data_IF_877481441692
#
_entry.id   IF_877481441692
#
_cell.length_a   1.000
_cell.length_b   1.000
_cell.length_c   1.000
_cell.angle_alpha   90.00
_cell.angle_beta   90.00
_cell.angle_gamma   90.00
#
_symmetry.space_group_name_H-M   'P 1'
#
loop_
_entity.id
_entity.type
_entity.pdbx_description
1 polymer ?
#
# COMPACT_ATOMS: atom_id res chain seq x y z
N UNK A 1 5.74 3.41 33.49
CA UNK A 1 4.85 4.51 32.50
C UNK A 1 6.17 4.90 31.78
N UNK A 2 7.55 4.80 31.63
CA UNK A 2 8.41 5.23 30.70
C UNK A 2 7.96 4.51 29.28
N UNK A 3 8.08 3.25 29.61
CA UNK A 3 7.23 2.44 28.03
C UNK A 3 6.47 2.90 27.42
N UNK A 4 5.43 3.55 28.09
CA UNK A 4 4.05 4.22 27.58
C UNK A 4 4.42 5.28 26.98
N UNK A 5 5.06 5.88 27.27
CA UNK A 5 5.36 7.32 26.87
C UNK A 5 6.50 7.43 25.47
N UNK A 6 7.15 6.15 25.58
CA UNK A 6 8.27 6.56 24.90
C UNK A 6 7.61 5.77 23.49
N UNK A 7 6.37 4.67 23.73
CA UNK A 7 5.76 3.81 22.73
C UNK A 7 4.93 5.39 22.06
N UNK A 8 3.83 5.99 22.69
CA UNK A 8 3.47 7.17 22.30
C UNK A 8 3.92 7.78 21.38
N UNK A 9 5.22 8.80 21.56
CA UNK A 9 6.08 9.54 20.66
C UNK A 9 6.49 8.62 19.71
N UNK A 10 6.84 7.43 19.63
CA UNK A 10 6.62 6.75 18.67
C UNK A 10 5.72 6.61 17.39
N UNK A 11 4.53 5.69 18.09
CA UNK A 11 3.08 6.11 17.30
C UNK A 11 2.95 7.71 16.48
N UNK A 12 3.39 8.60 17.22
CA UNK A 12 2.77 10.05 17.18
C UNK A 12 4.08 10.41 15.59
N UNK A 13 5.06 10.13 15.68
CA UNK A 13 6.05 10.12 14.73
C UNK A 13 5.72 9.20 13.22
N UNK A 14 5.45 8.09 13.44
CA UNK A 14 4.96 7.18 12.71
C UNK A 14 3.27 8.02 12.02
N UNK A 15 2.58 8.15 12.82
CA UNK A 15 1.10 8.84 12.13
C UNK A 15 1.25 9.85 11.71
N UNK A 16 2.46 10.94 11.75
CA UNK A 16 2.81 12.28 11.43
C UNK A 16 3.40 11.97 10.14
N UNK A 17 4.01 10.47 9.36
CA UNK A 17 4.55 10.27 8.11
C UNK A 17 3.94 9.64 7.82
N UNK A 18 2.83 8.65 8.27
CA UNK A 18 1.10 8.66 6.95
C UNK A 18 0.37 9.96 7.03
N UNK A 19 0.13 10.68 7.51
CA UNK A 19 -0.64 12.21 7.78
C UNK A 19 0.21 12.79 6.46
N UNK A 20 1.19 13.04 6.36
CA UNK A 20 2.38 13.35 5.41
C UNK A 20 2.29 13.01 3.88
N UNK A 21 2.03 11.11 3.81
CA UNK A 21 1.92 10.75 3.02
C UNK A 21 0.67 10.57 2.19
N UNK A 22 -0.12 10.70 2.84
CA UNK A 22 -1.57 10.65 2.48
C UNK A 22 -2.32 12.14 1.73
N UNK A 23 -1.30 13.81 2.42
CA UNK A 23 -1.48 14.79 1.93
C UNK A 23 -0.43 14.59 0.66
N UNK A 24 0.59 14.08 0.38
CA UNK A 24 1.42 13.99 -1.05
C UNK A 24 0.73 13.33 -1.95
N UNK A 25 -0.13 12.32 -1.48
CA UNK A 25 -1.18 11.37 -2.67
C UNK A 25 -2.39 12.16 -2.78
N UNK A 26 -2.89 12.97 -2.03
CA UNK A 26 -4.09 13.98 -2.20
C UNK A 26 -4.04 15.01 -3.35
N UNK A 27 -2.31 16.03 -2.75
CA UNK A 27 -2.38 17.07 -3.40
C UNK A 27 -1.92 16.73 -5.25
N UNK A 28 -1.12 15.36 -5.27
CA UNK A 28 -0.71 14.98 -6.28
C UNK A 28 -2.73 14.38 -7.38
N UNK A 29 -2.97 14.12 -6.68
CA UNK A 29 -4.48 13.10 -7.41
C UNK A 29 -5.53 14.94 -7.49
N UNK A 30 -5.09 15.84 -6.89
CA UNK A 30 -5.88 17.03 -7.03
C UNK A 30 -5.28 17.56 -8.85
N UNK A 31 -3.67 17.60 -8.68
CA UNK A 31 -3.39 18.25 -9.55
C UNK A 31 -3.44 17.24 -10.84
N UNK A 32 -3.20 16.08 -10.63
CA UNK A 32 -3.68 15.61 -11.66
C UNK A 32 -5.21 15.39 -12.49
N UNK A 33 -6.32 15.29 -11.84
CA UNK A 33 -7.24 16.11 -12.11
C UNK A 33 -7.41 17.66 -13.01
N UNK A 34 -6.89 18.58 -12.57
CA UNK A 34 -6.40 19.01 -13.29
C UNK A 34 -6.22 19.50 -14.36
N UNK A 35 -4.88 18.88 -14.93
CA UNK A 35 -3.97 18.60 -15.88
C UNK A 35 -5.08 17.75 -16.62
N UNK A 36 -6.07 16.54 -16.63
CA UNK A 36 -5.92 15.08 -17.60
C UNK A 36 -7.37 15.08 -17.16
N UNK A 37 -8.20 16.10 -16.19
CA UNK A 37 -9.46 15.93 -15.90
C UNK A 37 -10.57 14.82 -15.60
N UNK A 38 -9.29 13.91 -14.88
CA UNK A 38 -9.69 12.92 -13.94
C UNK A 38 -9.17 11.95 -12.96
N UNK A 39 -9.30 11.76 -11.99
CA UNK A 39 -8.39 11.31 -11.02
C UNK A 39 -8.09 9.58 -11.12
N UNK A 40 -6.85 9.77 -10.93
CA UNK A 40 -6.13 8.38 -11.14
C UNK A 40 -6.06 7.83 -10.09
N UNK A 41 -6.54 8.40 -8.48
CA UNK A 41 -6.53 7.24 -7.62
C UNK A 41 -8.10 7.90 -7.10
N UNK A 42 -8.61 6.60 -6.79
CA UNK A 42 -9.86 6.25 -6.03
C UNK A 42 -9.86 6.39 -4.75
N UNK A 43 -8.67 5.74 -4.01
CA UNK A 43 -9.12 5.97 -2.68
C UNK A 43 -7.63 5.70 -2.11
N UNK A 44 -7.67 6.57 -0.72
CA UNK A 44 -6.50 6.52 0.11
C UNK A 44 -6.88 6.47 1.59
N UNK A 45 -6.28 5.09 2.01
CA UNK A 45 -5.94 5.01 3.49
C UNK A 45 -4.72 4.86 4.23
N UNK A 46 -4.73 5.47 5.32
CA UNK A 46 -3.49 5.76 6.33
C UNK A 46 -3.47 5.08 7.56
N UNK A 47 -2.86 4.18 8.17
CA UNK A 47 -2.81 3.28 8.99
C UNK A 47 -1.14 3.52 9.83
N UNK A 48 -1.02 3.16 11.14
CA UNK A 48 -0.16 3.12 11.82
C UNK A 48 -0.50 1.60 12.46
N UNK A 49 0.78 0.49 12.27
CA UNK A 49 0.25 -0.45 12.61
C UNK A 49 0.24 -0.52 14.45
N UNK A 50 -0.20 -1.46 15.38
CA UNK A 50 -0.82 -1.68 16.51
C UNK A 50 0.45 -2.52 16.92
N UNK A 51 0.48 -1.80 18.64
CA UNK A 51 1.25 -2.22 19.28
C UNK A 51 1.24 -3.94 18.99
N UNK A 52 0.05 -4.57 19.39
CA UNK A 52 0.51 -5.76 19.35
C UNK A 52 0.32 -6.57 18.05
N UNK A 53 0.41 -5.68 16.56
CA UNK A 53 0.96 -6.29 15.46
C UNK A 53 2.37 -6.01 15.16
N UNK A 54 3.10 -5.29 15.67
CA UNK A 54 4.24 -4.60 16.18
C UNK A 54 4.76 -6.24 17.12
N UNK A 55 4.37 -6.25 17.87
CA UNK A 55 4.82 -7.58 18.55
C UNK A 55 4.79 -8.85 18.25
N UNK A 56 4.07 -9.15 17.67
CA UNK A 56 3.53 -10.39 17.01
C UNK A 56 4.28 -10.68 15.78
N UNK A 57 4.92 -9.43 15.11
CA UNK A 57 5.73 -9.07 14.23
C UNK A 57 7.46 -9.77 14.57
N UNK A 58 7.74 -8.96 15.65
CA UNK A 58 8.97 -8.75 16.15
C UNK A 58 9.38 -10.25 16.72
N UNK A 59 8.18 -10.89 17.39
CA UNK A 59 7.97 -12.61 18.10
C UNK A 59 8.55 -13.16 16.66
N UNK A 60 7.81 -13.24 15.62
CA UNK A 60 8.12 -14.01 14.25
C UNK A 60 9.41 -13.96 13.90
N UNK A 61 10.34 -12.68 13.98
CA UNK A 61 11.25 -12.60 13.65
C UNK A 61 12.78 -13.06 14.41
N UNK A 62 12.06 -13.15 15.83
CA UNK A 62 13.02 -13.48 17.17
C UNK A 62 13.91 -12.79 17.76
N UNK A 63 12.84 -11.30 17.59
CA UNK A 63 14.00 -10.57 17.87
C UNK A 63 13.19 -9.37 19.19
N UNK A 64 13.86 -8.98 20.18
CA UNK A 64 13.57 -8.65 21.18
C UNK A 64 12.31 -7.32 21.01
N UNK A 65 11.33 -7.33 22.32
CA UNK A 65 10.28 -6.40 22.18
C UNK A 65 10.36 -5.10 22.82
N UNK A 66 11.31 -4.28 22.09
CA UNK A 66 11.73 -3.16 22.23
C UNK A 66 11.44 -1.95 20.89
N UNK A 67 11.32 -0.97 21.28
CA UNK A 67 11.46 0.17 20.05
C UNK A 67 12.30 0.17 18.86
N UNK A 68 13.57 0.08 19.21
CA UNK A 68 14.94 0.15 18.65
C UNK A 68 14.06 -0.94 17.95
N UNK A 69 14.60 -1.86 17.87
CA UNK A 69 13.73 -3.12 16.90
C UNK A 69 12.74 -3.41 16.54
N UNK A 70 11.97 -2.39 16.83
CA UNK A 70 10.72 -2.00 15.96
C UNK A 70 11.00 -1.21 14.73
N UNK A 71 11.49 -0.08 15.14
CA UNK A 71 12.01 0.70 14.10
C UNK A 71 13.14 0.47 13.11
N UNK A 72 13.71 -0.57 13.51
CA UNK A 72 15.01 -1.01 12.51
C UNK A 72 14.44 -2.31 11.64
N UNK A 73 13.52 -3.46 12.22
CA UNK A 73 13.23 -4.94 11.05
C UNK A 73 11.71 -4.25 10.57
N UNK A 74 11.22 -3.46 11.12
CA UNK A 74 9.55 -3.45 10.85
C UNK A 74 9.27 -2.04 9.73
N UNK A 75 9.43 -2.35 8.78
CA UNK A 75 8.90 -1.30 7.78
C UNK A 75 8.15 -0.94 7.70
N UNK A 76 6.95 -1.47 7.71
CA UNK A 76 5.39 -1.29 7.45
C UNK A 76 4.69 -0.70 9.01
N UNK A 77 5.28 -0.23 9.58
CA UNK A 77 5.10 0.35 11.05
C UNK A 77 3.57 1.11 10.27
N UNK A 78 4.02 2.79 9.47
CA UNK A 78 3.60 3.51 9.15
C UNK A 78 3.42 2.42 7.76
N UNK A 79 1.77 2.65 7.26
CA UNK A 79 1.16 2.15 6.11
C UNK A 79 0.64 2.59 5.13
N UNK A 80 0.94 3.26 3.92
CA UNK A 80 -0.56 3.64 3.09
C UNK A 80 -1.12 2.99 2.25
N UNK A 81 -2.06 2.96 2.19
CA UNK A 81 -2.71 2.06 0.62
C UNK A 81 -3.39 2.92 -0.46
N UNK A 82 -2.91 2.58 -1.60
CA UNK A 82 -3.62 3.56 -2.76
C UNK A 82 -4.14 2.83 -3.71
N UNK A 83 -5.90 3.16 -3.92
CA UNK A 83 -6.43 2.28 -4.38
C UNK A 83 -6.81 3.51 -5.59
N UNK A 84 -6.27 2.97 -7.06
CA UNK A 84 -6.41 3.73 -8.49
C UNK A 84 -7.09 2.50 -9.22
N UNK A 85 -7.84 3.78 -9.98
CA UNK A 85 -9.00 2.85 -11.24
C UNK A 85 -8.58 2.32 -12.36
N UNK A 86 -7.01 2.37 -12.67
CA UNK A 86 -6.52 1.49 -13.62
C UNK A 86 -5.34 0.87 -13.75
N UNK A 87 -4.62 -0.04 -14.18
CA UNK A 87 -3.58 -0.77 -13.95
C UNK A 87 -2.26 0.48 -13.94
N UNK A 88 -2.51 1.20 -15.15
CA UNK A 88 -1.60 2.25 -15.79
C UNK A 88 -1.37 3.40 -14.53
N UNK A 89 -2.70 3.56 -14.10
CA UNK A 89 -2.50 4.35 -13.08
C UNK A 89 -1.50 4.17 -12.01
N UNK A 90 -1.83 2.59 -11.15
CA UNK A 90 -0.68 2.10 -10.23
C UNK A 90 0.68 2.66 -10.44
N UNK A 91 1.25 2.57 -11.45
CA UNK A 91 2.37 2.69 -12.39
C UNK A 91 2.57 4.08 -12.17
N UNK A 92 1.97 4.73 -12.67
CA UNK A 92 1.82 6.38 -12.90
C UNK A 92 1.94 6.89 -11.40
N UNK A 93 1.29 6.85 -10.40
CA UNK A 93 1.19 7.10 -9.01
C UNK A 93 2.21 6.81 -8.95
N UNK A 94 2.54 5.75 -8.20
CA UNK A 94 4.16 5.34 -8.03
C UNK A 94 5.49 6.00 -8.47
N UNK A 95 5.44 6.32 -10.30
CA UNK A 95 6.19 7.37 -10.46
C UNK A 95 6.44 8.74 -9.96
N UNK A 96 5.14 9.10 -9.83
CA UNK A 96 4.86 10.41 -9.45
C UNK A 96 5.32 10.69 -7.80
N UNK A 97 5.34 9.87 -7.25
CA UNK A 97 5.84 9.46 -5.92
C UNK A 97 7.31 9.57 -5.44
N UNK A 98 7.98 8.58 -6.68
CA UNK A 98 9.50 8.38 -6.89
C UNK A 98 10.07 9.70 -7.18
N UNK A 99 9.43 10.75 -8.03
CA UNK A 99 10.25 11.74 -8.66
C UNK A 99 10.24 12.81 -7.22
N UNK A 100 9.36 12.83 -6.02
CA UNK A 100 9.59 13.62 -5.10
C UNK A 100 10.86 13.36 -4.28
N UNK A 101 11.50 14.58 -4.15
CA UNK A 101 12.95 14.44 -3.57
C UNK A 101 13.06 14.25 -2.01
N UNK A 102 12.08 14.48 -1.30
CA UNK A 102 12.11 13.93 -0.22
C UNK A 102 11.42 12.43 0.49
N UNK A 103 11.33 11.43 -0.71
CA UNK A 103 11.03 10.15 -0.98
C UNK A 103 12.04 9.53 -1.45
N UNK A 104 12.52 8.49 -0.37
CA UNK A 104 13.73 7.50 -0.99
C UNK A 104 13.12 6.52 -1.24
N UNK A 105 13.52 5.79 -1.78
CA UNK A 105 12.84 4.24 -2.50
C UNK A 105 14.08 3.73 -1.90
N UNK A 106 13.32 2.67 -0.77
CA UNK A 106 14.56 1.44 -0.58
C UNK A 106 14.39 -0.07 -1.37
N UNK A 107 13.11 -0.25 -1.51
CA UNK A 107 12.66 -1.40 -2.01
C UNK A 107 11.06 -1.31 -2.98
N UNK A 108 10.89 -1.36 -3.61
CA UNK A 108 10.11 -1.92 -4.59
C UNK A 108 9.95 -3.60 -4.75
N UNK A 109 8.41 -3.90 -5.29
CA UNK A 109 7.90 -4.86 -4.96
C UNK A 109 7.02 -5.29 -5.99
N UNK A 110 7.02 -5.79 -6.58
CA UNK A 110 5.79 -5.60 -8.32
C UNK A 110 4.91 -6.83 -8.32
N UNK A 111 3.88 -6.91 -7.51
CA UNK A 111 3.05 -8.35 -7.41
C UNK A 111 2.17 -8.04 -8.25
N UNK A 112 2.10 -7.29 -9.19
CA UNK A 112 1.67 -7.49 -10.45
C UNK A 112 1.75 -7.89 -11.45
N UNK A 113 3.11 -7.59 -11.63
CA UNK A 113 3.79 -8.43 -12.98
C UNK A 113 4.37 -10.01 -12.21
N UNK A 114 4.41 -9.91 -11.15
CA UNK A 114 4.92 -11.24 -10.61
C UNK A 114 4.25 -11.68 -9.37
N UNK A 115 2.90 -12.70 -9.53
CA UNK A 115 2.03 -12.34 -8.03
C UNK A 115 2.36 -13.77 -6.99
N UNK A 116 2.27 -12.89 -6.18
CA UNK A 116 2.25 -13.76 -4.76
C UNK A 116 2.10 -15.34 -5.06
N UNK A 117 2.24 -15.90 -4.15
CA UNK A 117 2.15 -17.60 -4.28
C UNK A 117 0.73 -17.74 -4.27
N UNK A 118 -0.38 -16.98 -3.39
CA UNK A 118 -1.94 -17.01 -3.33
C UNK A 118 -2.60 -16.68 -4.43
N UNK A 119 -1.94 -15.71 -5.40
CA UNK A 119 -2.82 -14.30 -6.38
C UNK A 119 -2.73 -13.06 -5.88
N UNK A 120 -2.06 -12.84 -5.04
CA UNK A 120 -2.18 -11.46 -4.48
C UNK A 120 -1.39 -10.74 -5.21
N UNK A 121 -2.18 -9.45 -5.69
CA UNK A 121 -1.05 -8.45 -6.91
C UNK A 121 -1.66 -6.99 -6.23
N UNK A 122 -0.32 -6.43 -6.36
CA UNK A 122 0.25 -4.92 -5.48
C UNK A 122 0.63 -4.40 -5.66
N UNK A 123 1.79 -3.10 -6.05
CA UNK A 123 2.79 -2.76 -6.20
C UNK A 123 3.43 -2.17 -4.86
N UNK A 124 4.11 -2.56 -4.34
CA UNK A 124 4.87 -2.55 -2.94
C UNK A 124 5.90 -1.25 -2.69
N UNK A 125 5.95 -0.34 -2.21
CA UNK A 125 7.11 0.34 -2.06
C UNK A 125 7.55 0.69 -0.57
N UNK A 126 8.52 0.14 -0.07
CA UNK A 126 9.30 0.43 1.31
C UNK A 126 10.06 1.89 0.66
N UNK A 127 9.74 2.98 1.46
CA UNK A 127 10.20 4.16 1.28
C UNK A 127 10.48 4.79 3.11
N UNK A 128 11.49 5.60 2.63
CA UNK A 128 12.23 6.13 3.41
C UNK A 128 11.73 8.23 3.39
N UNK A 129 10.97 8.56 4.44
CA UNK A 129 10.69 9.63 4.36
C UNK A 129 10.94 10.67 5.68
N UNK A 130 11.58 11.76 5.46
CA UNK A 130 11.54 12.89 6.63
C UNK A 130 10.08 13.22 7.59
N UNK A 131 10.37 13.56 8.55
CA UNK A 131 9.24 13.91 9.43
C UNK A 131 9.67 14.85 10.15
N UNK A 132 9.23 16.09 10.01
CA UNK A 132 9.94 17.53 10.42
C UNK A 132 9.45 17.78 11.94
N UNK A 133 10.00 17.64 13.34
CA UNK A 133 9.63 18.20 14.27
C UNK A 133 9.73 19.23 14.69
N UNK A 134 9.41 19.76 15.91
CA UNK A 134 10.13 21.51 16.38
C UNK A 134 11.20 21.28 16.72
N UNK A 135 12.00 20.32 16.37
CA UNK A 135 13.32 21.01 17.01
C UNK A 135 14.53 19.78 16.29
N UNK A 136 13.98 18.80 15.44
CA UNK A 136 14.57 17.97 14.73
C UNK A 136 13.96 17.77 13.80
N UNK A 137 14.57 16.58 12.74
CA UNK A 137 14.27 15.79 11.78
C UNK A 137 14.44 14.66 12.04
N UNK A 138 13.15 13.45 11.90
CA UNK A 138 13.60 12.27 11.90
C UNK A 138 12.84 11.73 10.39
N UNK A 139 14.06 10.50 10.46
CA UNK A 139 13.58 9.89 9.32
C UNK A 139 12.54 8.40 9.47
N UNK A 140 11.75 7.93 8.95
CA UNK A 140 10.82 7.05 8.86
C UNK A 140 10.83 6.25 8.00
N UNK A 141 10.21 4.48 8.02
CA UNK A 141 10.22 3.93 6.88
C UNK A 141 8.87 3.54 7.03
N UNK A 142 8.54 3.73 5.53
CA UNK A 142 6.99 3.60 5.49
C UNK A 142 6.80 2.62 4.31
N UNK A 143 5.40 1.79 4.38
CA UNK A 143 5.08 1.04 3.38
C UNK A 143 3.93 1.42 2.69
N UNK A 144 4.26 1.54 1.38
CA UNK A 144 3.25 2.31 -0.26
C UNK A 144 2.92 1.02 -0.33
N UNK A 145 1.43 0.76 -0.55
CA UNK A 145 0.75 -0.29 -1.47
C UNK A 145 -0.32 0.34 -2.28
N UNK A 146 0.28 0.32 -3.48
CA UNK A 146 -0.59 0.44 -4.73
C UNK A 146 -1.24 -0.19 -5.43
N UNK A 147 -2.58 -0.18 -5.56
CA UNK A 147 -3.07 -1.59 -6.10
C UNK A 147 -3.98 -0.80 -6.82
N UNK A 148 -5.21 -2.02 -7.83
CA UNK A 148 -6.59 -1.24 -8.60
C UNK A 148 -8.01 -1.73 -7.86
N UNK A 149 -8.89 -1.07 -8.00
CA UNK A 149 -9.93 -1.67 -6.94
C UNK A 149 -10.09 -3.13 -7.18
N UNK A 150 -9.95 -3.79 -8.14
CA UNK A 150 -9.84 -5.09 -8.27
C UNK A 150 -9.09 -6.29 -7.94
N UNK A 151 -8.12 -5.38 -7.51
CA UNK A 151 -6.89 -6.14 -6.77
C UNK A 151 -7.04 -5.59 -5.37
N UNK A 152 -7.58 -4.56 -5.48
CA UNK A 152 -8.29 -4.29 -3.70
C UNK A 152 -9.20 -4.89 -3.27
N UNK A 153 -10.12 -5.47 -4.10
CA UNK A 153 -11.44 -6.11 -3.67
C UNK A 153 -10.54 -7.78 -3.57
N UNK A 154 -10.07 -8.25 -4.15
CA UNK A 154 -9.58 -9.51 -3.71
C UNK A 154 -9.05 -9.95 -2.66
N UNK A 155 -7.53 -8.33 -2.37
CA UNK A 155 -7.15 -8.87 -1.23
C UNK A 155 -7.85 -8.36 0.08
N UNK A 156 -9.01 -7.72 0.12
CA UNK A 156 -9.91 -7.25 1.14
C UNK A 156 -10.78 -9.05 1.66
N UNK A 157 -11.18 -9.48 0.87
CA UNK A 157 -12.39 -10.38 0.90
C UNK A 157 -11.22 -11.72 1.08
N UNK A 158 -9.70 -12.07 0.70
CA UNK A 158 -8.80 -12.91 1.27
C UNK A 158 -8.67 -12.94 2.26
N UNK A 159 -8.30 -11.58 2.80
CA UNK A 159 -8.20 -11.31 4.32
C UNK A 159 -9.04 -11.42 5.36
N UNK A 160 -10.24 -11.43 4.79
CA UNK A 160 -11.15 -12.10 5.55
C UNK A 160 -11.63 -12.94 5.70
N UNK A 161 -11.55 -13.84 4.70
CA UNK A 161 -11.63 -15.40 4.44
C UNK A 161 -10.21 -16.01 5.56
N UNK A 162 -9.21 -15.51 5.18
CA UNK A 162 -8.25 -16.43 6.46
C UNK A 162 -8.03 -15.97 7.62
N UNK A 163 -8.52 -14.49 7.57
CA UNK A 163 -8.48 -13.95 9.65
C UNK A 163 -9.88 -14.60 10.00
N UNK A 164 -10.72 -15.10 9.97
CA UNK A 164 -12.36 -15.37 10.40
C UNK A 164 -12.28 -16.72 10.81
N UNK A 165 -11.47 -17.59 9.48
CA UNK A 165 -11.32 -18.83 9.44
C UNK A 165 -10.18 -19.68 10.41
N UNK A 166 -10.42 -20.19 11.37
CA UNK A 166 -9.71 -21.48 11.89
C UNK A 166 -8.63 -22.04 11.08
N UNK A 167 -7.23 -21.55 10.53
CA UNK A 167 -6.54 -21.98 9.60
C UNK A 167 -6.94 -23.86 9.71
N UNK A 168 -7.10 -24.36 10.77
CA UNK A 168 -7.39 -25.60 10.85
C UNK A 168 -8.87 -26.28 9.86
N UNK A 169 -9.66 -25.05 9.73
CA UNK A 169 -11.11 -25.58 9.08
C UNK A 169 -11.36 -24.96 7.83
N UNK A 170 -10.09 -24.62 7.15
CA UNK A 170 -10.43 -24.32 5.84
C UNK A 170 -10.58 -25.67 5.14
N UNK A 171 -11.56 -25.42 4.53
CA UNK A 171 -12.25 -26.26 3.35
C UNK A 171 -10.88 -27.05 2.22
N UNK A 172 -10.88 -28.28 2.13
CA UNK A 172 -9.57 -28.74 0.86
C UNK A 172 -10.02 -27.97 -0.21
N UNK A 173 -8.77 -27.40 -1.09
CA UNK A 173 -9.14 -26.68 -2.28
C UNK A 173 -9.66 -25.13 -2.16
N UNK A 174 -9.70 -24.87 -1.53
CA UNK A 174 -10.11 -23.07 -0.96
C UNK A 174 -8.73 -22.01 -1.31
N UNK A 175 -7.46 -22.65 -1.64
CA UNK A 175 -6.52 -21.68 -1.75
C UNK A 175 -6.32 -21.47 -3.29
N UNK A 176 -6.53 -22.99 -3.88
CA UNK A 176 -6.58 -23.28 -5.35
C UNK A 176 -7.93 -22.37 -6.31
N UNK A 177 -9.29 -22.17 -5.39
CA UNK A 177 -9.97 -21.87 -5.62
C UNK A 177 -9.71 -20.08 -5.14
N UNK A 178 -8.99 -19.73 -4.61
CA UNK A 178 -8.92 -18.26 -4.32
C UNK A 178 -7.78 -17.64 -5.34
N UNK A 179 -6.87 -18.74 -5.66
CA UNK A 179 -6.12 -18.25 -6.74
C UNK A 179 -6.64 -18.30 -8.22
N UNK A 180 -7.31 -19.56 -8.58
CA UNK A 180 -8.37 -18.86 -9.80
C UNK A 180 -8.89 -17.86 -9.55
N UNK A 181 -10.05 -17.46 -8.65
CA UNK A 181 -10.55 -16.39 -8.27
C UNK A 181 -10.08 -14.81 -8.27
N UNK A 182 -8.80 -14.90 -7.96
CA UNK A 182 -7.74 -13.95 -8.34
C UNK A 182 -6.97 -13.99 -10.04
N UNK A 183 -6.56 -14.43 -10.49
CA UNK A 183 -6.12 -14.93 -12.03
C UNK A 183 -7.68 -14.65 -12.60
N UNK A 184 -8.93 -14.79 -12.38
CA UNK A 184 -10.05 -14.41 -13.45
C UNK A 184 -10.23 -12.71 -13.07
N UNK A 185 -10.46 -12.01 -11.81
CA UNK A 185 -10.28 -10.67 -11.57
C UNK A 185 -9.11 -9.96 -12.45
N UNK A 186 -7.59 -10.56 -12.02
CA UNK A 186 -6.82 -9.95 -13.29
C UNK A 186 -6.95 -9.79 -14.59
N UNK A 187 -7.81 -10.67 -15.16
CA UNK A 187 -8.02 -10.90 -16.83
C UNK A 187 -9.34 -9.57 -16.46
N UNK A 188 -10.49 -9.56 -16.02
CA UNK A 188 -10.80 -8.69 -15.89
C UNK A 188 -10.76 -7.08 -16.04
N UNK A 189 -10.04 -7.00 -14.64
CA UNK A 189 -8.99 -5.61 -14.47
C UNK A 189 -8.47 -5.15 -15.49
N UNK A 190 -7.62 -6.37 -16.32
CA UNK A 190 -6.81 -5.79 -18.00
C UNK A 190 -7.78 -5.77 -18.79
N UNK A 191 -8.86 -6.56 -19.09
CA UNK A 191 -10.08 -5.88 -20.07
C UNK A 191 -10.56 -4.74 -19.30
N UNK A 192 -11.22 -3.94 -18.34
CA UNK A 192 -11.42 -2.50 -18.29
C UNK A 192 -10.04 -1.12 -18.57
N UNK A 193 -8.87 -1.94 -18.44
CA UNK A 193 -7.66 -0.54 -18.42
C UNK A 193 -7.61 -0.92 -20.21
N UNK A 194 -7.91 -1.71 -21.01
CA UNK A 194 -7.72 -2.00 -22.36
C UNK A 194 -9.02 -1.00 -23.39
N UNK A 195 -10.11 -1.52 -22.19
CA UNK A 195 -10.74 -0.83 -22.56
C UNK A 195 -11.08 0.90 -22.81
N UNK A 196 -10.50 1.04 -21.38
CA UNK A 196 -10.12 2.35 -21.33
C UNK A 196 -9.24 3.03 -22.22
N UNK A 197 -8.31 2.56 -22.40
CA UNK A 197 -7.37 3.09 -23.29
C UNK A 197 -7.60 3.31 -24.93
N UNK A 198 -8.72 2.54 -25.24
CA UNK A 198 -9.45 2.35 -26.92
C UNK A 198 -10.27 3.69 -26.62
N UNK A 199 -11.03 4.02 -25.29
CA UNK A 199 -12.30 5.05 -25.21
C UNK A 199 -10.54 6.35 -25.64
N UNK A 200 -9.75 6.42 -24.94
CA UNK A 200 -8.95 7.64 -24.96
C UNK A 200 -8.40 7.57 -26.16
N UNK A 201 -8.00 7.20 -27.18
CA UNK A 201 -7.53 7.08 -28.55
C UNK A 201 -8.54 7.64 -29.53
N UNK A 202 -9.89 7.04 -29.11
CA UNK A 202 -10.61 7.28 -30.17
C UNK A 202 -11.24 9.27 -29.87
N UNK A 203 -10.98 9.51 -28.69
CA UNK A 203 -11.25 11.07 -28.31
C UNK A 203 -10.12 11.62 -28.52
N UNK A 204 -8.59 11.34 -28.74
CA UNK A 204 -7.50 12.15 -29.18
C UNK A 204 -7.58 12.23 -31.02
N UNK A 205 -8.42 11.08 -31.38
CA UNK A 205 -8.59 10.81 -33.59
C UNK A 205 -9.99 12.16 -33.62
N UNK A 206 -10.88 13.06 -32.78
CA UNK A 206 -11.73 13.70 -32.87
C UNK A 206 -11.26 15.39 -32.45
N UNK A 207 -10.18 15.05 -32.22
CA UNK A 207 -9.73 16.66 -32.04
C UNK A 207 -8.63 17.30 -33.00
#
# INVERSE_FOLDING_TARGET
YEHSHDFQLMHNLYESAVKQLTLKFEVLNSEFSVLYARNPIHHIEGRVKSAASIAAKLRKKGLPLTIEAARESVNDIAGVRVVCSYIDDVYRVAEMLERQKDVEIIKRQDYIRTPNYNGYRSLHLDIRVPVYLSNRTEYVMAEIQIRTIAMDFWASLEHDIRYKADKSRLPAGINEEMFACADKIAEIDQQMQDMYQRIKASDQNHD
#
